data_IF_142819707616
#
_entry.id   IF_142819707616
#
_cell.length_a   1.000
_cell.length_b   1.000
_cell.length_c   1.000
_cell.angle_alpha   90.00
_cell.angle_beta   90.00
_cell.angle_gamma   90.00
#
_symmetry.space_group_name_H-M   'P 1'
#
loop_
_entity.id
_entity.type
_entity.pdbx_description
1 polymer ?
#
# COMPACT_ATOMS: atom_id res chain seq x y z
N UNK A 1 -15.95 -11.97 -2.81
CA UNK A 1 -14.65 -12.24 -2.16
C UNK A 1 -14.73 -11.63 -0.89
N UNK A 2 -14.83 -12.17 0.38
CA UNK A 2 -14.75 -11.72 1.82
C UNK A 2 -12.89 -11.76 2.06
N UNK A 3 -12.97 -10.21 2.31
CA UNK A 3 -11.32 -9.86 2.76
C UNK A 3 -11.54 -8.51 4.20
N UNK A 4 -10.32 -9.05 4.52
CA UNK A 4 -9.90 -8.02 5.35
C UNK A 4 -10.30 -6.65 4.72
N UNK A 5 -10.96 -5.34 6.15
CA UNK A 5 -11.30 -4.30 5.97
C UNK A 5 -10.31 -3.41 6.05
N UNK A 6 -9.54 -3.09 5.56
CA UNK A 6 -8.54 -2.13 5.28
C UNK A 6 -9.38 -0.65 5.35
N UNK A 7 -8.82 0.26 6.66
CA UNK A 7 -10.19 0.85 7.35
C UNK A 7 -9.53 2.57 6.55
N UNK A 8 -8.56 2.85 6.05
CA UNK A 8 -7.92 4.19 5.48
C UNK A 8 -8.18 3.91 3.97
N UNK A 9 -8.28 3.12 3.41
CA UNK A 9 -8.63 3.01 1.84
C UNK A 9 -7.95 2.95 1.03
N UNK A 10 -7.39 3.86 -0.06
CA UNK A 10 -6.99 3.33 -0.59
C UNK A 10 -5.36 4.29 -0.77
N UNK A 11 -4.36 3.72 -1.31
CA UNK A 11 -3.10 4.94 -0.97
C UNK A 11 -3.03 6.34 -1.72
N UNK A 12 -4.18 5.92 -2.96
CA UNK A 12 -4.15 7.23 -3.41
C UNK A 12 -4.56 8.74 -2.46
N UNK A 13 -6.05 7.97 -1.95
CA UNK A 13 -7.22 8.78 -1.15
C UNK A 13 -6.09 8.98 0.04
N UNK A 14 -5.18 8.12 0.75
CA UNK A 14 -4.60 8.22 1.85
C UNK A 14 -3.58 9.53 1.66
N UNK A 15 -2.71 9.58 0.52
CA UNK A 15 -1.82 10.23 0.61
C UNK A 15 -2.65 11.87 -0.13
N UNK A 16 -3.38 11.88 -0.98
CA UNK A 16 -4.71 12.90 -1.04
C UNK A 16 -4.41 13.67 0.29
N UNK A 17 -5.18 12.47 0.99
CA UNK A 17 -5.43 13.98 2.28
C UNK A 17 -4.34 13.78 3.40
N UNK A 18 -3.24 13.12 3.01
CA UNK A 18 -2.29 13.03 4.63
C UNK A 18 -0.80 13.18 3.82
N UNK A 19 -0.37 13.61 2.74
CA UNK A 19 0.75 14.28 1.71
C UNK A 19 1.52 15.25 2.73
N UNK A 20 0.98 16.42 3.17
CA UNK A 20 1.31 17.19 4.12
C UNK A 20 2.26 17.39 5.81
N UNK A 21 1.45 16.08 5.90
CA UNK A 21 1.95 15.16 7.68
C UNK A 21 2.84 14.08 7.65
N UNK A 22 2.80 13.74 6.03
CA UNK A 22 3.89 12.52 6.49
C UNK A 22 5.22 12.99 5.83
N UNK A 23 6.10 12.63 6.16
CA UNK A 23 7.51 12.51 6.44
C UNK A 23 8.19 11.86 5.65
N UNK A 24 9.31 12.88 5.18
CA UNK A 24 9.79 11.37 3.97
C UNK A 24 10.55 10.01 4.56
N UNK A 25 10.36 9.74 6.08
CA UNK A 25 10.68 8.35 6.49
C UNK A 25 9.27 7.47 6.43
N UNK A 26 8.49 8.32 6.55
CA UNK A 26 6.81 7.66 6.31
C UNK A 26 6.86 6.98 5.11
N UNK A 27 7.24 8.13 4.08
CA UNK A 27 7.04 7.50 2.39
C UNK A 27 7.53 6.73 2.17
N UNK A 28 9.09 6.25 2.56
CA UNK A 28 9.70 5.47 2.24
C UNK A 28 9.53 4.08 2.97
N UNK A 29 8.88 4.28 4.47
CA UNK A 29 8.23 3.04 4.91
C UNK A 29 6.97 2.34 4.32
N UNK A 30 6.68 3.02 3.46
CA UNK A 30 5.05 2.64 2.07
C UNK A 30 5.49 2.39 0.89
N UNK A 31 6.90 3.03 0.28
CA UNK A 31 7.37 2.29 -0.86
C UNK A 31 8.21 0.98 -0.22
N UNK A 32 8.74 0.66 0.80
CA UNK A 32 9.47 -0.81 1.44
C UNK A 32 7.93 -1.13 1.81
N UNK A 33 7.25 -1.73 2.46
CA UNK A 33 6.05 -2.44 2.64
C UNK A 33 5.40 -2.76 1.16
N UNK A 34 5.23 -2.33 0.35
CA UNK A 34 4.67 -2.40 -0.83
C UNK A 34 5.80 -3.61 -1.63
N UNK A 35 6.97 -2.95 -1.49
CA UNK A 35 8.07 -3.78 -2.19
C UNK A 35 8.15 -4.93 -1.61
N UNK A 36 8.02 -5.72 -0.64
CA UNK A 36 7.96 -6.59 0.46
C UNK A 36 6.20 -7.23 0.46
N UNK A 37 5.16 -6.97 0.12
CA UNK A 37 4.52 -7.64 -0.52
C UNK A 37 4.46 -8.05 -2.05
N UNK A 38 5.01 -7.45 -2.58
CA UNK A 38 5.77 -7.56 -4.13
C UNK A 38 6.56 -8.85 -4.59
N UNK A 39 7.69 -8.73 -3.09
CA UNK A 39 8.39 -10.06 -3.43
C UNK A 39 7.99 -11.24 -2.59
N UNK A 40 7.14 -10.82 -2.24
CA UNK A 40 6.24 -12.10 -0.90
C UNK A 40 5.60 -12.62 -2.22
N UNK A 41 4.90 -12.10 -3.15
CA UNK A 41 3.97 -12.39 -4.68
C UNK A 41 4.51 -12.81 -5.36
N UNK A 42 6.10 -12.44 -5.80
CA UNK A 42 6.89 -12.69 -7.00
C UNK A 42 7.59 -14.05 -6.54
N UNK A 43 7.85 -14.21 -4.80
CA UNK A 43 8.28 -16.05 -4.57
C UNK A 43 7.49 -16.59 -4.70
N UNK A 44 6.20 -16.50 -4.94
CA UNK A 44 5.42 -17.47 -5.05
C UNK A 44 4.98 -17.92 -6.60
N UNK A 45 5.46 -16.82 -7.93
CA UNK A 45 5.40 -17.02 -9.29
C UNK A 45 3.91 -16.10 -9.82
N UNK A 46 3.27 -15.55 -8.62
CA UNK A 46 2.15 -14.75 -8.92
C UNK A 46 2.68 -13.05 -9.13
N UNK A 47 2.33 -12.60 -10.39
CA UNK A 47 2.39 -11.35 -10.92
C UNK A 47 1.34 -10.06 -10.73
N UNK A 48 1.17 -9.28 -9.93
CA UNK A 48 -0.12 -8.58 -9.71
C UNK A 48 -0.71 -8.37 -10.84
N UNK A 49 0.19 -7.61 -11.87
CA UNK A 49 -0.46 -7.54 -13.20
C UNK A 49 -0.89 -6.06 -13.44
N UNK A 50 -1.77 -5.24 -12.20
CA UNK A 50 -2.49 -3.90 -11.98
C UNK A 50 -2.15 -3.33 -11.13
N UNK A 51 -0.68 -3.47 -11.08
CA UNK A 51 -0.41 -2.64 -9.56
C UNK A 51 -0.28 -1.41 -9.93
N UNK A 52 -0.92 -0.52 -8.86
CA UNK A 52 -1.15 1.18 -9.01
C UNK A 52 -1.42 1.65 -7.73
N UNK A 53 -1.42 2.59 -6.97
CA UNK A 53 -2.04 3.62 -5.99
C UNK A 53 -3.29 3.65 -5.69
N UNK A 54 -4.60 2.69 -6.76
CA UNK A 54 -5.94 2.80 -6.00
C UNK A 54 -6.07 1.27 -5.80
N UNK A 55 -5.11 0.37 -6.34
CA UNK A 55 -4.95 -0.86 -5.98
C UNK A 55 -4.18 -1.70 -4.72
N UNK A 56 -3.68 -0.32 -4.13
CA UNK A 56 -2.56 -0.50 -2.68
C UNK A 56 -3.85 0.14 -1.59
N UNK A 57 -3.84 -0.71 -0.67
CA UNK A 57 -5.21 -0.61 0.64
C UNK A 57 -4.02 -0.40 2.12
N UNK A 58 -4.68 0.97 2.98
CA UNK A 58 -3.84 1.22 4.20
C UNK A 58 -5.18 0.86 4.84
N UNK A 59 -3.93 0.15 5.95
CA UNK A 59 -4.98 -0.23 7.57
C UNK A 59 -4.18 0.35 8.49
N UNK A 60 -4.68 1.08 9.64
CA UNK A 60 -4.15 1.83 10.70
C UNK A 60 -2.87 2.74 10.23
N UNK A 61 -3.17 3.55 9.30
CA UNK A 61 -2.29 4.47 8.75
C UNK A 61 -0.73 3.63 8.48
N UNK A 62 -0.68 2.02 8.28
CA UNK A 62 0.16 1.78 8.16
C UNK A 62 -0.29 0.78 6.81
N UNK A 63 0.72 1.33 5.69
CA UNK A 63 0.70 0.57 4.53
C UNK A 63 1.19 -1.01 4.44
#
# INVERSE_FOLDING_TARGET
MILEYANEGTLRQYLETNFTRLQWTDKLNIAKEITLGLLFLHSHDIIHRDLHSNNILIHEGKP
#
